data_IF_757891043550
#
_entry.id   IF_757891043550
#
_cell.length_a   1.000
_cell.length_b   1.000
_cell.length_c   1.000
_cell.angle_alpha   90.00
_cell.angle_beta   90.00
_cell.angle_gamma   90.00
#
_symmetry.space_group_name_H-M   'P 1'
#
loop_
_entity.id
_entity.type
_entity.pdbx_description
1 polymer ?
#
# COMPACT_ATOMS: atom_id res chain seq x y z
N UNK A 1 -15.33 -6.99 -23.56
CA UNK A 1 -14.40 -8.23 -23.50
C UNK A 1 -14.74 -9.09 -22.93
N UNK A 2 -14.29 -10.52 -23.61
CA UNK A 2 -14.55 -11.83 -23.01
C UNK A 2 -13.66 -12.78 -22.40
N UNK A 3 -14.04 -12.78 -20.97
CA UNK A 3 -13.28 -13.41 -20.49
C UNK A 3 -13.04 -15.11 -20.84
N UNK A 4 -11.32 -15.34 -20.85
CA UNK A 4 -11.51 -16.74 -21.28
C UNK A 4 -10.21 -17.08 -20.46
N UNK A 5 -9.68 -17.06 -19.04
CA UNK A 5 -9.41 -17.48 -17.97
C UNK A 5 -9.07 -16.56 -17.16
N UNK A 6 -8.93 -17.10 -15.72
CA UNK A 6 -8.27 -16.51 -14.87
C UNK A 6 -7.63 -17.09 -13.92
N UNK A 7 -6.32 -17.00 -13.74
CA UNK A 7 -5.05 -17.68 -13.31
C UNK A 7 -4.69 -16.86 -11.81
N UNK A 8 -4.20 -17.28 -11.03
CA UNK A 8 -3.46 -16.51 -10.31
C UNK A 8 -2.34 -17.17 -9.28
N UNK A 9 -0.97 -16.70 -8.84
CA UNK A 9 0.11 -17.67 -8.18
C UNK A 9 0.23 -16.63 -6.75
N UNK A 10 0.32 -17.48 -6.00
CA UNK A 10 1.10 -17.14 -5.04
C UNK A 10 2.49 -17.18 -5.22
N UNK A 11 3.27 -16.51 -4.53
CA UNK A 11 4.64 -16.01 -4.85
C UNK A 11 5.23 -15.77 -3.44
N UNK A 12 6.53 -16.38 -3.02
CA UNK A 12 7.15 -16.13 -2.13
C UNK A 12 8.75 -15.57 -2.31
N UNK A 13 8.95 -14.53 -1.61
CA UNK A 13 9.95 -13.98 -1.39
C UNK A 13 10.99 -14.26 -0.05
N UNK A 14 11.65 -15.26 0.05
CA UNK A 14 12.15 -15.56 1.53
C UNK A 14 13.51 -14.82 1.94
N UNK A 15 13.46 -14.57 3.07
CA UNK A 15 14.64 -13.04 4.27
C UNK A 15 15.82 -14.81 4.68
N UNK A 16 16.57 -14.83 3.92
CA UNK A 16 18.08 -15.85 4.34
C UNK A 16 18.96 -14.53 4.42
N UNK A 17 19.78 -15.55 5.53
CA UNK A 17 19.10 -15.31 6.95
C UNK A 17 17.79 -14.43 7.37
N UNK A 18 16.96 -15.61 8.31
CA UNK A 18 15.82 -14.11 8.66
C UNK A 18 16.23 -13.31 9.64
N UNK A 19 15.83 -11.88 9.57
CA UNK A 19 15.85 -10.28 10.00
C UNK A 19 15.29 -10.52 11.55
N UNK A 20 15.63 -10.48 12.36
CA UNK A 20 15.11 -10.04 13.74
C UNK A 20 15.30 -7.90 13.90
N UNK A 21 13.97 -7.86 14.50
CA UNK A 21 13.46 -6.48 13.79
C UNK A 21 12.77 -6.40 15.56
N UNK A 22 14.10 -5.59 17.10
CA UNK A 22 13.41 -5.37 18.15
C UNK A 22 12.09 -4.31 17.90
N UNK A 23 10.95 -3.96 19.00
CA UNK A 23 10.12 -2.99 19.04
C UNK A 23 9.89 -3.13 20.65
N UNK A 24 9.19 -2.20 21.30
CA UNK A 24 8.65 -2.12 22.46
C UNK A 24 8.16 -3.47 22.85
N UNK A 25 8.95 -3.83 23.47
CA UNK A 25 8.18 -4.87 24.67
C UNK A 25 8.54 -6.55 23.69
N UNK A 26 9.07 -6.84 22.84
CA UNK A 26 9.61 -7.65 22.08
C UNK A 26 10.69 -7.71 20.71
N UNK A 27 9.94 -8.97 19.54
CA UNK A 27 11.23 -8.78 18.66
C UNK A 27 10.50 -8.94 17.46
N UNK A 28 10.20 -8.44 16.18
CA UNK A 28 9.48 -9.48 15.10
C UNK A 28 10.69 -10.05 14.29
N UNK A 29 10.19 -11.17 13.82
CA UNK A 29 11.31 -12.09 13.24
C UNK A 29 10.76 -11.75 11.28
N UNK A 30 11.15 -11.55 10.56
CA UNK A 30 10.97 -11.73 9.15
C UNK A 30 11.45 -12.51 8.30
N UNK A 31 10.77 -14.07 8.06
CA UNK A 31 10.99 -14.70 7.39
C UNK A 31 10.98 -14.88 6.22
N UNK A 32 10.04 -14.21 5.43
CA UNK A 32 9.53 -14.15 3.76
C UNK A 32 8.33 -12.92 3.79
N UNK A 33 8.87 -12.39 2.26
CA UNK A 33 7.15 -11.45 1.99
C UNK A 33 6.71 -12.19 0.85
N UNK A 34 5.26 -12.24 0.96
CA UNK A 34 4.53 -13.10 -0.22
C UNK A 34 3.22 -11.67 -0.97
N UNK A 35 3.42 -12.21 -2.61
CA UNK A 35 2.25 -11.58 -3.53
C UNK A 35 1.47 -13.09 -4.13
N UNK A 36 0.51 -12.21 -4.39
CA UNK A 36 -0.51 -13.14 -5.52
C UNK A 36 -0.40 -12.07 -6.72
N UNK A 37 0.01 -12.53 -8.27
CA UNK A 37 -0.22 -12.51 -9.00
C UNK A 37 -1.25 -12.88 -10.00
N UNK A 38 -2.12 -11.83 -9.93
CA UNK A 38 -3.61 -12.01 -10.45
C UNK A 38 -3.08 -11.91 -12.41
N UNK A 39 -3.95 -12.50 -13.09
CA UNK A 39 -3.62 -12.54 -14.77
C UNK A 39 -4.89 -13.29 -14.93
N UNK A 40 -5.22 -11.87 -15.67
CA UNK A 40 -6.91 -12.26 -16.52
C UNK A 40 -6.32 -12.51 -17.71
N UNK A 41 -7.00 -13.66 -18.69
CA UNK A 41 -6.34 -13.73 -20.33
C UNK A 41 -8.32 -13.79 -21.01
N UNK A 42 -8.03 -12.88 -21.88
CA UNK A 42 -9.28 -12.55 -22.94
C UNK A 42 -9.34 -13.93 -23.82
N UNK A 43 -10.36 -13.74 -24.18
CA UNK A 43 -10.43 -14.77 -25.65
C UNK A 43 -9.32 -13.98 -26.87
N UNK A 44 -9.23 -12.94 -26.91
CA UNK A 44 -8.03 -13.13 -28.06
C UNK A 44 -6.92 -13.28 -27.68
N UNK A 45 -6.61 -13.66 -26.75
CA UNK A 45 -5.28 -13.72 -26.08
C UNK A 45 -4.27 -12.53 -25.78
N UNK A 46 -5.33 -11.05 -25.01
CA UNK A 46 -4.43 -10.34 -24.24
C UNK A 46 -4.80 -10.36 -22.91
N UNK A 47 -3.52 -10.12 -21.73
CA UNK A 47 -3.47 -10.33 -20.59
C UNK A 47 -3.67 -9.06 -19.80
N UNK A 48 -4.42 -8.93 -18.65
CA UNK A 48 -4.14 -7.95 -17.88
C UNK A 48 -3.49 -8.41 -16.20
N UNK A 49 -2.72 -7.40 -15.61
CA UNK A 49 -2.50 -8.07 -14.36
C UNK A 49 -2.52 -7.49 -12.57
N UNK A 50 -2.44 -7.75 -12.33
CA UNK A 50 -2.69 -7.44 -10.85
C UNK A 50 -1.52 -8.10 -9.96
N UNK A 51 -1.23 -7.18 -8.64
CA UNK A 51 -1.03 -7.97 -7.49
C UNK A 51 -1.88 -7.64 -6.47
N UNK A 52 -2.45 -8.81 -5.72
CA UNK A 52 -2.71 -8.48 -4.64
C UNK A 52 -1.92 -9.55 -2.93
N UNK A 53 -2.49 -9.00 -1.75
CA UNK A 53 -1.80 -9.53 -1.23
C UNK A 53 -0.74 -9.09 0.08
N UNK A 54 -1.00 -7.83 -0.43
CA UNK A 54 0.02 -6.91 0.42
C UNK A 54 0.23 -6.46 1.58
N UNK A 55 -1.52 -5.84 2.05
CA UNK A 55 -1.81 -5.32 3.87
C UNK A 55 -2.72 -5.71 4.69
N UNK A 56 -3.44 -6.17 4.09
CA UNK A 56 -4.66 -6.83 5.10
C UNK A 56 -4.19 -8.22 5.44
N UNK A 57 -4.04 -9.06 3.95
CA UNK A 57 -3.72 -10.66 4.24
C UNK A 57 -2.26 -11.10 4.90
N UNK A 58 -1.52 -9.56 4.93
CA UNK A 58 -0.19 -10.40 6.38
C UNK A 58 -1.07 -10.15 8.08
N UNK A 59 -1.91 -9.03 7.97
CA UNK A 59 -2.40 -9.44 9.16
C UNK A 59 -3.53 -10.19 9.25
N UNK A 60 -4.27 -10.91 8.32
CA UNK A 60 -4.90 -11.81 8.67
C UNK A 60 -4.33 -13.23 8.55
N UNK A 61 -3.15 -12.99 7.64
CA UNK A 61 -2.39 -14.78 7.73
C UNK A 61 -1.83 -14.35 8.93
N UNK A 62 -1.05 -14.06 9.97
CA UNK A 62 -0.78 -13.94 11.21
C UNK A 62 -2.00 -13.87 12.42
N UNK A 63 -3.26 -13.29 12.22
CA UNK A 63 -4.20 -13.35 13.33
C UNK A 63 -4.86 -14.33 13.07
N UNK A 64 -4.96 -14.81 12.22
CA UNK A 64 -6.42 -15.56 11.54
C UNK A 64 -5.94 -16.99 10.87
N UNK A 65 -4.66 -16.72 10.54
CA UNK A 65 -3.86 -18.59 10.62
C UNK A 65 -4.22 -18.61 8.41
N UNK A 66 -4.54 -17.78 7.83
CA UNK A 66 -4.46 -17.75 6.40
C UNK A 66 -3.76 -17.35 5.46
N UNK A 67 -3.81 -18.10 4.11
CA UNK A 67 -2.09 -17.74 3.50
C UNK A 67 -2.60 -17.24 2.36
N UNK A 68 -1.76 -16.59 1.41
CA UNK A 68 -1.97 -16.28 0.18
C UNK A 68 -2.22 -16.81 -0.83
N UNK A 69 -1.37 -18.39 -0.38
CA UNK A 69 -2.16 -19.50 -1.35
C UNK A 69 -3.84 -19.84 -1.02
N UNK A 70 -4.13 -19.77 0.03
CA UNK A 70 -5.82 -19.61 0.24
C UNK A 70 -6.42 -19.09 -0.60
N UNK A 71 -6.01 -17.28 -0.57
CA UNK A 71 -6.11 -16.61 -1.85
C UNK A 71 -6.53 -16.37 -3.52
N UNK A 72 -5.33 -17.15 -3.74
CA UNK A 72 -4.96 -17.57 -4.74
C UNK A 72 -6.15 -18.91 -5.36
N UNK A 73 -5.82 -20.02 -4.47
CA UNK A 73 -7.28 -20.99 -4.22
C UNK A 73 -8.60 -20.21 -4.45
N UNK A 74 -8.98 -19.19 -4.09
CA UNK A 74 -10.40 -18.17 -3.99
C UNK A 74 -10.32 -17.95 -5.79
N UNK A 75 -9.21 -17.05 -5.97
CA UNK A 75 -9.19 -16.72 -7.21
C UNK A 75 -9.52 -17.57 -8.44
N UNK A 76 -8.62 -18.77 -8.24
CA UNK A 76 -8.76 -20.04 -9.56
C UNK A 76 -10.19 -20.77 -9.12
N UNK A 77 -10.65 -20.75 -8.13
CA UNK A 77 -11.68 -21.40 -7.52
C UNK A 77 -13.47 -20.04 -7.88
N UNK A 78 -13.37 -20.15 -7.19
CA UNK A 78 -15.14 -19.49 -6.68
C UNK A 78 -14.68 -17.79 -7.53
N UNK A 79 -13.87 -16.83 -7.78
CA UNK A 79 -14.03 -16.30 -9.07
C UNK A 79 -13.81 -16.39 -10.45
N UNK A 80 -12.87 -17.47 -10.67
CA UNK A 80 -12.72 -17.66 -11.71
C UNK A 80 -14.32 -18.39 -12.22
N UNK A 81 -14.82 -19.41 -11.68
CA UNK A 81 -16.38 -19.46 -11.65
C UNK A 81 -17.15 -19.06 -11.67
N UNK A 82 -17.04 -17.51 -11.26
CA UNK A 82 -17.70 -16.28 -11.77
C UNK A 82 -18.21 -15.39 -12.84
N UNK A 83 -16.85 -15.17 -13.48
CA UNK A 83 -16.24 -14.64 -14.23
C UNK A 83 -15.76 -15.37 -15.73
N UNK A 84 -15.26 -16.63 -15.83
CA UNK A 84 -14.66 -17.29 -16.50
C UNK A 84 -16.02 -17.38 -17.89
N UNK A 85 -15.88 -17.07 -19.06
CA UNK A 85 -16.89 -17.11 -20.16
C UNK A 85 -17.63 -16.34 -20.20
N UNK A 86 -17.88 -15.34 -18.98
CA UNK A 86 -18.67 -13.79 -19.26
C UNK A 86 -18.16 -12.86 -20.16
N UNK A 87 -18.93 -11.96 -20.75
CA UNK A 87 -18.86 -11.26 -21.32
C UNK A 87 -19.13 -9.71 -20.25
N UNK A 88 -17.62 -8.76 -20.01
CA UNK A 88 -17.53 -7.76 -19.54
C UNK A 88 -18.11 -6.20 -20.64
N UNK A 89 -18.98 -5.93 -20.08
CA UNK A 89 -19.01 -3.99 -21.16
C UNK A 89 -18.44 -3.20 -20.30
N UNK A 90 -19.32 -2.97 -18.32
CA UNK A 90 -18.46 -2.37 -17.48
C UNK A 90 -17.69 -3.51 -16.82
N UNK A 91 -16.38 -2.79 -16.02
CA UNK A 91 -15.58 -3.27 -15.52
C UNK A 91 -16.76 -3.33 -13.93
N UNK A 92 -17.25 -2.73 -13.61
CA UNK A 92 -18.44 -2.55 -12.19
C UNK A 92 -19.28 -3.82 -11.83
N UNK A 93 -19.62 -4.52 -13.45
CA UNK A 93 -20.43 -5.41 -13.33
C UNK A 93 -19.90 -6.25 -12.66
N UNK A 94 -18.62 -6.39 -12.72
CA UNK A 94 -17.80 -7.66 -12.48
C UNK A 94 -17.80 -7.40 -10.66
N UNK A 95 -17.96 -6.58 -9.79
CA UNK A 95 -18.31 -6.38 -8.55
C UNK A 95 -19.04 -6.85 -8.01
N UNK A 96 -20.50 -7.02 -9.02
CA UNK A 96 -21.62 -7.44 -8.70
C UNK A 96 -21.82 -8.93 -8.68
N UNK A 97 -20.94 -10.00 -9.83
CA UNK A 97 -20.70 -11.10 -10.50
C UNK A 97 -20.02 -11.54 -9.00
N UNK A 98 -18.89 -10.90 -8.79
CA UNK A 98 -17.97 -11.58 -7.55
C UNK A 98 -18.66 -11.85 -6.09
N UNK A 99 -19.71 -10.57 -6.10
CA UNK A 99 -20.66 -10.30 -4.52
C UNK A 99 -21.66 -11.73 -4.75
N UNK A 100 -22.29 -12.15 -6.12
CA UNK A 100 -23.15 -13.24 -5.76
C UNK A 100 -23.04 -14.38 -6.15
N UNK A 101 -21.42 -14.47 -6.57
CA UNK A 101 -20.57 -15.89 -6.17
C UNK A 101 -20.54 -16.52 -5.02
N UNK A 102 -19.65 -17.75 -5.45
CA UNK A 102 -19.42 -18.30 -3.80
C UNK A 102 -18.46 -17.69 -3.04
N UNK A 103 -17.74 -16.70 -3.68
CA UNK A 103 -16.52 -16.05 -2.71
C UNK A 103 -16.96 -15.85 -1.03
N UNK A 104 -15.44 -15.77 -0.32
CA UNK A 104 -15.74 -15.86 1.03
C UNK A 104 -16.00 -14.41 1.62
N UNK A 105 -16.97 -14.23 2.77
CA UNK A 105 -17.04 -12.47 2.50
C UNK A 105 -15.95 -11.80 2.74
N UNK A 106 -14.67 -12.16 3.42
CA UNK A 106 -13.45 -11.49 3.86
C UNK A 106 -12.74 -11.47 2.67
N UNK A 107 -12.68 -12.04 1.77
CA UNK A 107 -11.94 -12.32 0.63
C UNK A 107 -12.28 -11.37 -0.61
N UNK A 108 -13.99 -11.03 -0.53
CA UNK A 108 -14.85 -10.30 -1.55
C UNK A 108 -13.79 -9.09 -1.94
N UNK A 109 -13.45 -7.88 -1.34
CA UNK A 109 -12.76 -6.92 -1.24
C UNK A 109 -11.72 -6.80 -2.05
N UNK A 110 -10.63 -8.08 -1.96
CA UNK A 110 -9.63 -8.07 -2.05
C UNK A 110 -9.83 -8.98 -3.65
N UNK A 111 -10.36 -9.71 -3.30
CA UNK A 111 -10.94 -10.22 -5.15
C UNK A 111 -11.03 -9.00 -5.95
N UNK A 112 -12.51 -8.55 -5.85
CA UNK A 112 -13.01 -7.50 -7.12
C UNK A 112 -11.48 -6.73 -7.16
N UNK A 113 -10.68 -6.06 -5.85
CA UNK A 113 -9.86 -5.09 -6.19
C UNK A 113 -8.74 -5.72 -7.14
N UNK A 114 -8.35 -7.10 -6.65
CA UNK A 114 -7.06 -7.83 -7.98
C UNK A 114 -8.00 -7.82 -9.83
N UNK A 115 -8.94 -8.53 -9.64
CA UNK A 115 -10.05 -8.31 -10.99
C UNK A 115 -9.95 -6.96 -10.91
N UNK A 116 -10.63 -5.93 -10.75
CA UNK A 116 -10.89 -4.54 -11.42
C UNK A 116 -9.38 -4.09 -11.77
N UNK A 117 -8.53 -4.02 -10.98
CA UNK A 117 -6.94 -3.65 -11.58
C UNK A 117 -6.66 -4.31 -13.08
N UNK A 118 -6.71 -5.51 -12.78
CA UNK A 118 -6.35 -6.55 -13.97
C UNK A 118 -7.00 -6.07 -15.30
N UNK A 119 -8.14 -5.83 -15.35
CA UNK A 119 -9.47 -5.39 -16.52
C UNK A 119 -9.27 -4.04 -16.64
N UNK A 120 -8.64 -3.30 -16.05
CA UNK A 120 -8.53 -1.90 -16.24
C UNK A 120 -7.26 -1.64 -17.38
N UNK A 121 -6.29 -2.60 -17.07
CA UNK A 121 -5.15 -3.18 -17.65
C UNK A 121 -5.34 -3.56 -18.94
N UNK A 122 -6.47 -4.68 -19.10
CA UNK A 122 -6.85 -5.07 -20.29
C UNK A 122 -7.24 -4.23 -20.92
N UNK A 123 -8.57 -3.41 -20.46
CA UNK A 123 -9.33 -2.11 -21.13
C UNK A 123 -8.09 -1.23 -21.66
N UNK A 124 -7.05 -0.18 -21.09
CA UNK A 124 -5.91 0.07 -21.44
C UNK A 124 -5.61 -0.53 -22.72
N UNK A 125 -5.03 -1.26 -22.56
CA UNK A 125 -4.34 -2.65 -23.85
C UNK A 125 -5.35 -2.64 -24.89
N UNK A 126 -6.18 -2.53 -24.71
CA UNK A 126 -7.76 -2.46 -25.48
C UNK A 126 -7.84 -1.38 -26.34
N UNK A 127 -7.61 -0.63 -25.95
CA UNK A 127 -7.89 0.84 -26.57
C UNK A 127 -6.68 1.69 -26.62
N UNK A 128 -5.35 1.10 -26.61
CA UNK A 128 -3.77 1.62 -26.86
C UNK A 128 -3.48 2.78 -25.97
N UNK A 129 -4.32 2.82 -24.98
CA UNK A 129 -3.65 3.77 -24.08
C UNK A 129 -4.08 3.42 -22.25
N UNK A 130 -3.42 4.46 -21.57
CA UNK A 130 -2.69 3.81 -20.37
C UNK A 130 -3.75 3.88 -19.42
N UNK A 131 -3.68 3.46 -17.88
CA UNK A 131 -4.85 3.63 -17.42
C UNK A 131 -5.60 4.87 -16.77
N UNK A 132 -4.34 5.54 -16.72
CA UNK A 132 -4.95 7.38 -16.50
C UNK A 132 -5.62 7.88 -16.99
N UNK A 133 -5.80 7.53 -18.55
CA UNK A 133 -6.30 8.42 -19.43
C UNK A 133 -7.85 7.88 -19.13
N UNK A 134 -8.11 6.54 -19.52
CA UNK A 134 -9.29 6.44 -19.36
C UNK A 134 -9.98 6.82 -17.35
N UNK A 135 -9.07 6.76 -16.51
CA UNK A 135 -9.73 7.37 -15.16
C UNK A 135 -9.95 8.97 -15.48
N UNK A 136 -9.29 9.95 -16.18
CA UNK A 136 -8.63 10.94 -16.20
C UNK A 136 -10.21 11.60 -16.83
N UNK A 137 -10.83 10.59 -18.08
CA UNK A 137 -12.27 11.02 -18.81
C UNK A 137 -13.40 10.72 -17.86
N UNK A 138 -13.28 9.75 -17.22
CA UNK A 138 -14.04 9.67 -15.88
C UNK A 138 -14.06 10.19 -15.12
N UNK A 139 -12.99 11.10 -14.37
CA UNK A 139 -13.04 11.71 -13.72
C UNK A 139 -13.27 14.02 -13.90
N UNK A 140 -13.20 13.56 -15.18
CA UNK A 140 -13.30 14.88 -15.74
C UNK A 140 -12.09 15.63 -15.28
N UNK A 141 -10.37 15.54 -15.46
CA UNK A 141 -9.48 15.91 -15.15
C UNK A 141 -8.68 16.25 -16.67
N UNK A 142 -7.31 17.08 -16.33
CA UNK A 142 -6.03 16.81 -17.13
C UNK A 142 -5.32 15.87 -16.06
N UNK A 143 -4.64 15.20 -16.84
CA UNK A 143 -3.58 13.84 -15.91
C UNK A 143 -2.40 14.80 -15.58
N UNK A 144 -1.59 14.39 -14.06
CA UNK A 144 -0.51 14.48 -14.23
C UNK A 144 0.52 13.78 -14.27
N UNK A 145 1.73 13.72 -15.13
CA UNK A 145 2.59 12.44 -15.08
C UNK A 145 4.14 12.63 -14.25
N UNK A 146 4.16 13.71 -13.46
CA UNK A 146 5.60 14.16 -12.46
C UNK A 146 4.56 13.78 -11.34
N UNK A 147 4.88 12.80 -10.60
CA UNK A 147 4.45 12.09 -9.27
C UNK A 147 5.38 12.37 -7.90
N UNK A 148 5.44 13.85 -7.34
CA UNK A 148 6.35 13.37 -5.62
C UNK A 148 6.01 12.03 -4.58
N UNK A 149 7.09 11.61 -4.60
CA UNK A 149 7.11 10.22 -4.32
C UNK A 149 7.28 11.07 -2.04
N UNK A 150 6.45 9.83 -1.46
CA UNK A 150 7.14 9.76 -0.24
C UNK A 150 7.84 8.63 -0.05
N UNK A 151 9.35 8.19 0.88
CA UNK A 151 9.77 7.03 0.89
C UNK A 151 9.21 6.58 2.09
N UNK A 152 8.36 5.08 1.76
CA UNK A 152 7.89 4.32 2.64
C UNK A 152 8.93 3.44 3.47
N UNK A 153 10.12 3.57 4.58
CA UNK A 153 10.87 3.41 4.61
C UNK A 153 11.51 3.10 6.38
N UNK A 154 12.16 3.16 6.98
CA UNK A 154 12.65 3.54 8.47
C UNK A 154 11.66 2.12 9.18
N UNK A 155 12.14 1.34 9.65
CA UNK A 155 11.75 -0.23 10.20
C UNK A 155 12.53 -0.48 11.61
N UNK A 156 11.72 -0.43 12.51
CA UNK A 156 12.35 -0.63 14.23
C UNK A 156 13.70 -0.42 14.09
N UNK A 157 14.16 0.72 13.73
CA UNK A 157 15.34 0.82 13.79
C UNK A 157 15.71 2.08 15.88
N UNK A 158 17.27 2.17 16.21
CA UNK A 158 17.11 2.86 17.08
C UNK A 158 16.90 4.68 16.07
N UNK A 159 17.02 5.51 17.54
CA UNK A 159 16.34 6.89 16.75
C UNK A 159 17.34 7.81 15.81
N UNK A 160 18.89 7.37 15.75
CA UNK A 160 19.77 7.59 15.38
C UNK A 160 19.81 7.15 13.98
N UNK A 161 19.37 5.87 13.97
CA UNK A 161 19.37 5.22 12.44
C UNK A 161 18.01 5.71 11.72
N UNK A 162 17.00 6.04 12.28
CA UNK A 162 15.80 6.99 11.52
C UNK A 162 16.42 7.98 10.61
N UNK A 163 17.37 8.95 12.00
CA UNK A 163 17.79 10.25 11.06
C UNK A 163 19.08 10.25 10.39
N UNK A 164 19.85 9.13 10.17
CA UNK A 164 20.81 8.72 8.96
C UNK A 164 20.12 8.23 8.22
N UNK A 165 19.00 7.44 7.91
CA UNK A 165 18.26 7.24 7.04
C UNK A 165 17.51 8.14 6.24
N UNK A 166 16.93 9.18 7.07
CA UNK A 166 16.16 10.12 6.57
C UNK A 166 17.14 11.37 5.54
N UNK A 167 18.31 11.53 6.11
CA UNK A 167 19.56 11.91 5.35
C UNK A 167 19.56 11.88 4.16
N UNK A 168 19.60 10.57 4.14
CA UNK A 168 19.86 9.92 2.97
C UNK A 168 18.51 9.68 1.66
N UNK A 169 17.06 9.38 2.46
CA UNK A 169 16.10 9.92 1.44
C UNK A 169 16.10 11.16 1.31
N UNK A 170 16.34 12.59 2.17
CA UNK A 170 16.71 13.73 1.75
C UNK A 170 17.24 14.25 0.07
N UNK A 171 18.67 13.40 -0.02
CA UNK A 171 19.65 13.08 -0.66
C UNK A 171 19.27 12.88 -2.00
N UNK A 172 18.11 11.95 -1.97
CA UNK A 172 17.53 10.93 -3.25
C UNK A 172 16.66 12.18 -3.83
N UNK A 173 15.94 13.27 -2.88
CA UNK A 173 15.23 14.01 -3.39
C UNK A 173 13.69 13.89 -2.99
N UNK A 174 13.21 12.71 -2.00
CA UNK A 174 11.53 12.57 -2.02
C UNK A 174 11.13 13.69 -0.91
N UNK A 175 10.08 13.89 -1.42
CA UNK A 175 8.96 14.78 -1.00
C UNK A 175 9.22 14.53 0.88
N UNK A 176 8.96 13.61 1.20
CA UNK A 176 9.20 12.80 2.59
C UNK A 176 9.48 11.36 3.22
N UNK A 177 9.81 11.87 3.89
CA UNK A 177 9.98 10.21 4.61
C UNK A 177 9.33 9.54 5.69
N UNK A 178 8.80 8.57 5.40
CA UNK A 178 7.81 7.85 6.35
C UNK A 178 8.08 6.61 7.32
N UNK A 179 8.50 6.62 8.55
CA UNK A 179 8.82 5.67 9.47
C UNK A 179 7.95 4.80 10.42
N UNK A 180 8.61 3.29 10.68
CA UNK A 180 7.48 3.52 11.88
C UNK A 180 8.12 3.31 12.82
N UNK A 181 7.44 3.72 14.15
CA UNK A 181 7.87 4.08 15.42
C UNK A 181 7.49 2.26 16.22
N UNK A 182 7.62 2.66 17.71
CA UNK A 182 7.30 1.15 18.06
C UNK A 182 8.30 0.89 19.24
N UNK A 183 9.34 1.94 19.51
CA UNK A 183 10.49 1.07 19.79
C UNK A 183 10.62 1.86 21.75
N UNK A 184 9.55 2.58 22.32
CA UNK A 184 9.40 2.69 23.42
C UNK A 184 9.01 4.06 23.53
N UNK A 185 8.00 4.70 24.11
CA UNK A 185 7.58 6.40 24.17
C UNK A 185 8.77 7.48 24.03
N UNK A 186 9.95 6.87 25.14
CA UNK A 186 11.06 7.82 24.75
C UNK A 186 11.83 8.06 23.67
N UNK A 187 12.17 6.66 23.14
CA UNK A 187 12.88 6.54 21.97
C UNK A 187 11.82 7.19 20.50
N UNK A 188 10.23 6.71 20.46
CA UNK A 188 9.65 7.10 19.59
C UNK A 188 9.33 8.54 20.06
N UNK A 189 9.84 9.25 20.92
CA UNK A 189 9.95 11.46 21.05
C UNK A 189 11.19 11.65 20.65
N UNK A 190 12.44 11.03 21.08
CA UNK A 190 13.63 11.03 20.26
C UNK A 190 13.85 11.22 18.95
N UNK A 191 13.08 9.60 18.52
CA UNK A 191 13.37 9.66 16.99
C UNK A 191 12.47 11.16 16.24
N UNK A 192 11.78 11.57 16.59
CA UNK A 192 10.73 13.20 16.19
C UNK A 192 12.04 13.93 16.19
N UNK A 193 12.21 14.09 17.60
CA UNK A 193 13.45 15.25 17.86
C UNK A 193 14.17 15.61 16.70
N UNK A 194 15.03 13.86 16.52
CA UNK A 194 15.86 14.26 15.71
C UNK A 194 15.94 14.45 14.12
N UNK A 195 14.50 13.23 13.85
CA UNK A 195 13.95 13.66 12.58
C UNK A 195 13.51 15.22 11.83
N UNK A 196 13.47 15.85 13.08
CA UNK A 196 12.80 17.26 13.08
C UNK A 196 14.12 18.27 13.07
N UNK A 197 15.10 17.68 13.36
CA UNK A 197 16.14 18.34 13.62
C UNK A 197 17.38 18.31 12.10
N UNK A 198 17.40 16.64 11.59
CA UNK A 198 18.45 16.20 10.44
C UNK A 198 17.68 16.82 9.07
N UNK A 199 16.20 17.16 8.82
CA UNK A 199 15.52 17.68 7.64
C UNK A 199 15.36 18.39 7.48
N UNK A 200 16.14 19.48 6.05
CA UNK A 200 15.47 20.57 5.91
C UNK A 200 14.24 21.06 4.74
N UNK A 201 14.32 20.09 3.64
CA UNK A 201 13.52 20.05 2.65
C UNK A 201 12.09 19.16 2.68
N UNK A 202 12.68 18.35 3.11
CA UNK A 202 11.87 16.66 3.27
C UNK A 202 10.90 16.54 4.14
N UNK A 203 9.87 16.62 3.69
CA UNK A 203 8.95 16.14 4.96
C UNK A 203 9.16 14.84 5.69
N UNK A 204 8.58 14.71 7.45
CA UNK A 204 8.44 13.30 7.91
C UNK A 204 7.39 12.94 8.29
N UNK A 205 6.81 11.78 8.48
CA UNK A 205 5.61 11.47 8.52
C UNK A 205 5.64 9.88 9.86
N UNK A 206 4.95 9.95 10.24
CA UNK A 206 4.54 8.64 11.13
C UNK A 206 3.79 7.67 10.79
N UNK A 207 4.13 6.28 10.26
CA UNK A 207 2.93 5.54 10.00
C UNK A 207 3.21 4.49 11.62
N UNK A 208 2.37 4.36 12.43
CA UNK A 208 2.31 3.97 13.94
C UNK A 208 1.43 2.78 13.59
N UNK A 209 1.07 2.41 12.28
CA UNK A 209 0.65 0.76 12.10
C UNK A 209 -0.21 0.29 12.97
N UNK A 210 -0.98 0.66 14.21
CA UNK A 210 -1.17 0.28 15.70
C UNK A 210 -0.18 -0.51 16.48
N UNK A 211 1.32 -0.13 15.89
CA UNK A 211 2.30 -0.46 16.81
C UNK A 211 2.70 -0.52 18.24
N UNK A 212 1.74 0.63 18.46
CA UNK A 212 1.60 1.36 20.07
C UNK A 212 0.81 0.51 20.79
N UNK A 213 -0.38 -0.54 20.13
CA UNK A 213 -0.83 -1.74 20.86
C UNK A 213 0.02 -2.93 21.32
N UNK A 214 1.12 -3.40 20.76
CA UNK A 214 1.69 -4.42 21.04
C UNK A 214 2.52 -4.69 21.83
N UNK A 215 2.74 -5.43 22.36
CA UNK A 215 3.96 -5.83 23.63
C UNK A 215 3.33 -5.45 25.11
N UNK A 216 3.99 -4.34 25.22
CA UNK A 216 3.72 -3.37 26.21
C UNK A 216 2.65 -1.88 25.70
N UNK A 217 1.64 -1.81 25.83
CA UNK A 217 0.57 -1.17 25.45
C UNK A 217 1.06 0.32 25.69
N UNK A 218 0.98 1.43 24.86
CA UNK A 218 1.25 2.59 25.31
C UNK A 218 -0.41 2.89 25.46
N UNK A 219 -0.63 3.96 26.85
CA UNK A 219 -1.60 4.45 27.23
C UNK A 219 -2.05 5.25 26.83
N UNK A 220 -3.08 5.57 26.37
CA UNK A 220 -3.80 6.71 25.67
C UNK A 220 -3.56 7.88 26.04
N UNK A 221 -3.24 8.00 27.16
CA UNK A 221 -2.55 9.81 27.59
C UNK A 221 -1.11 9.98 26.53
N UNK A 222 -0.40 8.62 26.41
CA UNK A 222 1.52 8.53 26.29
C UNK A 222 1.05 8.20 24.82
N UNK A 223 0.00 7.92 24.20
CA UNK A 223 -0.19 7.88 22.91
C UNK A 223 -0.69 9.52 21.89
N UNK A 224 -1.64 10.23 22.97
CA UNK A 224 -1.91 11.39 23.16
C UNK A 224 -0.98 12.65 22.69
N UNK A 225 0.05 12.48 23.64
CA UNK A 225 1.35 12.99 23.84
C UNK A 225 2.07 12.98 22.78
N UNK A 226 2.48 11.82 22.36
CA UNK A 226 3.11 11.67 21.17
C UNK A 226 2.79 11.68 20.06
N UNK A 227 1.26 11.73 19.47
CA UNK A 227 0.89 12.77 18.63
C UNK A 227 0.99 13.96 18.78
N UNK A 228 0.47 14.52 19.88
CA UNK A 228 0.25 15.80 19.91
C UNK A 228 1.95 16.62 19.79
N UNK A 229 3.20 16.06 20.07
CA UNK A 229 4.35 16.39 19.99
C UNK A 229 4.78 16.40 19.16
N UNK A 230 4.72 14.84 17.90
CA UNK A 230 4.84 14.71 16.33
C UNK A 230 4.44 15.81 15.73
N UNK A 231 3.28 16.65 15.85
CA UNK A 231 2.78 17.88 15.46
C UNK A 231 3.73 18.81 15.58
N UNK A 232 3.91 19.18 16.98
CA UNK A 232 4.35 20.24 17.59
C UNK A 232 5.78 20.43 16.82
N UNK A 233 6.33 19.24 16.28
CA UNK A 233 7.53 19.04 15.84
C UNK A 233 7.79 19.32 14.13
N UNK A 234 6.35 19.32 13.34
CA UNK A 234 6.21 19.65 12.58
C UNK A 234 5.92 18.66 11.45
N UNK A 235 5.60 17.13 12.00
CA UNK A 235 5.35 16.04 11.47
C UNK A 235 4.06 16.13 10.64
N UNK A 236 4.15 16.01 9.12
CA UNK A 236 3.23 16.25 8.41
C UNK A 236 2.46 15.39 8.47
N UNK A 237 2.12 14.19 8.84
CA UNK A 237 0.76 13.53 9.44
C UNK A 237 1.45 12.52 10.42
N UNK A 238 0.87 11.75 11.38
CA UNK A 238 0.85 10.41 11.98
C UNK A 238 -0.88 9.53 11.82
N UNK A 239 -0.22 8.60 11.30
CA UNK A 239 -0.59 7.74 10.38
C UNK A 239 -1.34 6.46 11.25
N UNK A 240 -2.05 5.91 11.18
CA UNK A 240 -3.18 4.85 12.00
C UNK A 240 -2.52 4.60 13.35
N UNK A 241 -2.21 6.05 14.32
CA UNK A 241 -2.03 6.15 15.70
C UNK A 241 -2.85 5.16 16.34
N UNK A 242 -4.12 4.64 16.52
CA UNK A 242 -5.21 3.83 17.21
C UNK A 242 -5.66 2.92 16.39
N UNK A 243 -6.29 1.98 16.59
CA UNK A 243 -6.80 0.69 16.02
C UNK A 243 -8.22 1.49 14.93
N UNK A 244 -7.91 0.86 13.37
CA UNK A 244 -8.57 1.35 12.39
C UNK A 244 -10.06 1.64 13.04
N UNK A 245 -10.55 0.55 13.34
CA UNK A 245 -12.20 0.73 14.09
C UNK A 245 -12.10 1.72 15.43
N UNK A 246 -11.52 2.34 15.71
CA UNK A 246 -11.50 3.03 16.85
C UNK A 246 -11.50 4.50 16.25
N UNK A 247 -12.70 5.18 15.53
CA UNK A 247 -13.24 6.10 14.97
C UNK A 247 -13.29 7.36 16.31
N UNK A 248 -13.65 6.91 17.77
CA UNK A 248 -13.76 7.68 18.33
C UNK A 248 -12.07 8.52 19.03
N UNK A 249 -11.16 7.04 18.71
CA UNK A 249 -10.01 7.90 19.15
C UNK A 249 -9.35 8.72 18.09
N UNK A 250 -9.98 7.93 16.68
CA UNK A 250 -9.21 9.34 16.03
C UNK A 250 -9.85 11.01 16.37
N UNK A 251 -10.74 10.71 16.82
CA UNK A 251 -11.78 12.24 16.92
C UNK A 251 -11.00 12.89 17.76
N UNK A 252 -10.40 12.24 19.09
CA UNK A 252 -10.06 12.58 20.06
C UNK A 252 -8.66 13.09 19.68
N UNK A 253 -7.95 12.29 18.91
CA UNK A 253 -6.43 12.59 18.92
C UNK A 253 -6.92 13.99 18.02
N UNK A 254 -7.28 13.76 16.71
CA UNK A 254 -7.84 15.37 15.96
C UNK A 254 -7.89 16.81 16.76
N UNK A 255 -8.24 16.44 18.29
CA UNK A 255 -8.34 17.47 19.14
C UNK A 255 -6.96 18.24 19.24
N UNK A 256 -5.89 17.71 18.83
CA UNK A 256 -4.21 17.99 19.08
C UNK A 256 -4.13 18.68 17.88
N UNK A 257 -4.52 18.64 17.30
CA UNK A 257 -4.39 19.60 16.35
C UNK A 257 -3.33 19.21 15.08
N UNK A 258 -2.40 18.06 15.40
CA UNK A 258 -1.83 17.33 14.39
C UNK A 258 -2.27 16.67 13.26
N UNK A 259 -2.32 16.78 11.87
CA UNK A 259 -2.78 16.11 10.88
C UNK A 259 -2.69 14.72 11.14
N UNK A 260 -4.17 13.79 10.83
CA UNK A 260 -4.08 12.54 10.87
C UNK A 260 -4.15 11.59 9.81
N UNK A 261 -3.60 10.66 9.32
CA UNK A 261 -3.42 10.10 8.42
C UNK A 261 -4.19 8.63 8.35
N UNK A 262 -5.20 7.99 7.66
CA UNK A 262 -5.16 6.52 7.98
C UNK A 262 -6.16 5.86 6.91
N UNK A 263 -6.99 4.89 6.34
CA UNK A 263 -7.34 3.98 6.23
C UNK A 263 -7.31 2.78 5.42
N UNK A 264 -5.75 2.38 5.16
CA UNK A 264 -5.51 1.40 4.78
C UNK A 264 -5.85 0.26 5.17
N UNK A 265 -6.22 -0.07 7.03
CA UNK A 265 -6.87 -1.12 7.20
C UNK A 265 -8.50 -1.33 6.97
N UNK A 266 -9.02 -0.20 6.26
CA UNK A 266 -10.39 -0.14 6.15
C UNK A 266 -11.33 -1.33 5.03
N UNK A 267 -11.68 -1.99 5.62
CA UNK A 267 -12.58 -3.50 5.00
C UNK A 267 -12.90 -3.23 3.52
N UNK A 268 -13.33 -1.37 3.42
CA UNK A 268 -14.17 -1.35 2.25
C UNK A 268 -13.84 0.18 1.49
N UNK A 269 -14.12 0.62 0.51
CA UNK A 269 -14.16 1.86 0.06
C UNK A 269 -14.92 2.71 0.72
N UNK A 270 -16.25 1.94 1.25
CA UNK A 270 -17.12 2.39 2.34
C UNK A 270 -16.63 3.00 3.73
N UNK A 271 -15.64 2.23 4.15
CA UNK A 271 -15.15 2.49 5.31
C UNK A 271 -14.48 3.63 5.19
N UNK A 272 -13.44 3.61 3.94
CA UNK A 272 -12.35 5.15 3.97
C UNK A 272 -13.72 6.27 4.24
N UNK A 273 -15.09 6.77 3.27
CA UNK A 273 -15.64 7.31 3.18
C UNK A 273 -16.06 7.92 4.78
N UNK A 274 -16.11 6.80 5.87
CA UNK A 274 -17.12 7.04 6.69
C UNK A 274 -15.93 7.21 7.97
N UNK A 275 -14.56 7.17 7.51
CA UNK A 275 -13.56 7.48 8.27
C UNK A 275 -13.45 9.15 7.87
N UNK A 276 -13.58 9.46 6.74
CA UNK A 276 -13.28 11.15 5.98
C UNK A 276 -14.74 11.56 6.53
N UNK A 277 -15.77 10.71 6.57
CA UNK A 277 -16.83 11.77 7.35
C UNK A 277 -16.72 12.10 8.91
N UNK A 278 -15.76 11.58 9.68
CA UNK A 278 -15.41 11.61 11.16
C UNK A 278 -14.77 13.28 11.33
N UNK A 279 -14.26 13.89 9.84
CA UNK A 279 -13.06 14.64 9.71
C UNK A 279 -12.23 14.72 10.79
N UNK A 280 -11.97 13.64 11.32
CA UNK A 280 -10.79 13.48 12.43
C UNK A 280 -9.37 13.59 11.57
N UNK A 281 -9.32 12.63 10.35
CA UNK A 281 -7.97 12.64 9.54
C UNK A 281 -7.88 13.99 8.09
N UNK A 282 -6.81 14.19 7.75
CA UNK A 282 -6.55 15.38 6.98
C UNK A 282 -6.14 14.54 5.81
N UNK A 283 -5.83 13.18 5.90
CA UNK A 283 -5.24 12.23 4.79
C UNK A 283 -5.99 10.85 4.80
N UNK A 284 -6.74 10.60 3.77
CA UNK A 284 -7.51 9.50 3.72
C UNK A 284 -6.81 8.84 2.68
N UNK A 285 -6.47 7.43 2.97
CA UNK A 285 -5.77 6.48 2.07
C UNK A 285 -6.05 4.98 1.83
N UNK A 286 -6.51 5.11 1.22
CA UNK A 286 -7.17 4.01 0.16
C UNK A 286 -6.16 2.86 -0.54
N UNK A 287 -6.19 2.20 -1.09
CA UNK A 287 -5.37 1.36 -2.07
C UNK A 287 -6.38 0.44 -2.96
N UNK A 288 -5.80 0.92 -4.29
CA UNK A 288 -6.63 0.20 -5.22
C UNK A 288 -6.54 -1.59 -5.36
N UNK A 289 -5.75 -1.95 -4.57
CA UNK A 289 -5.48 -3.29 -4.57
C UNK A 289 -5.63 -4.12 -3.43
N UNK A 290 -6.60 -2.85 -2.64
CA UNK A 290 -7.31 -3.73 -1.29
C UNK A 290 -8.77 -3.28 -1.25
N UNK A 291 -9.34 -1.77 -1.84
CA UNK A 291 -10.13 -0.88 -2.23
C UNK A 291 -11.22 -1.36 -3.19
N UNK A 292 -11.21 -2.11 -3.71
CA UNK A 292 -12.05 -2.83 -4.60
C UNK A 292 -11.60 -1.78 -5.85
N UNK A 293 -10.61 -1.71 -6.19
CA UNK A 293 -9.88 -1.27 -7.50
C UNK A 293 -10.07 0.07 -8.02
N UNK A 294 -9.57 0.98 -8.54
CA UNK A 294 -10.36 2.00 -9.43
C UNK A 294 -11.39 2.37 -9.51
N UNK A 295 -12.59 1.56 -9.46
CA UNK A 295 -14.24 1.13 -9.28
C UNK A 295 -14.47 1.56 -8.25
N UNK A 296 -13.59 0.89 -7.22
CA UNK A 296 -13.88 1.20 -5.56
C UNK A 296 -13.38 2.51 -4.77
N UNK A 297 -12.24 2.84 -5.35
CA UNK A 297 -11.64 3.97 -4.60
C UNK A 297 -12.17 4.79 -5.55
N UNK A 298 -13.00 5.38 -6.32
CA UNK A 298 -13.61 5.98 -6.79
C UNK A 298 -14.40 6.69 -6.06
N UNK A 299 -14.95 6.62 -4.98
CA UNK A 299 -15.93 7.41 -3.95
C UNK A 299 -15.30 8.11 -2.88
N UNK A 300 -14.19 7.30 -2.41
CA UNK A 300 -13.19 8.20 -1.97
C UNK A 300 -12.24 9.17 -2.35
N UNK A 301 -11.85 9.46 -3.67
CA UNK A 301 -11.74 10.19 -3.97
C UNK A 301 -12.54 11.45 -4.09
N UNK A 302 -13.60 11.06 -5.12
CA UNK A 302 -14.61 11.90 -5.02
C UNK A 302 -15.14 12.62 -4.05
N UNK A 303 -14.97 12.17 -2.85
CA UNK A 303 -15.39 12.24 -1.42
C UNK A 303 -14.15 13.39 -1.13
N UNK A 304 -13.13 13.35 -1.38
CA UNK A 304 -12.03 14.21 -0.90
C UNK A 304 -11.78 15.64 -2.31
N UNK A 305 -11.91 15.31 -3.39
CA UNK A 305 -11.95 16.39 -4.35
C UNK A 305 -13.25 17.28 -3.97
N UNK A 306 -14.19 17.04 -3.63
CA UNK A 306 -15.12 17.93 -2.66
C UNK A 306 -15.47 18.99 -1.37
N UNK A 307 -13.39 18.64 -1.27
CA UNK A 307 -13.40 18.92 0.44
C UNK A 307 -12.04 19.99 0.50
N UNK A 308 -12.32 20.96 1.09
CA UNK A 308 -10.28 21.50 1.45
C UNK A 308 -9.93 20.82 2.81
N UNK A 309 -10.56 20.08 3.79
CA UNK A 309 -10.11 19.92 4.61
C UNK A 309 -9.45 18.28 4.83
N UNK A 310 -9.67 17.29 3.60
CA UNK A 310 -9.33 15.74 3.68
C UNK A 310 -8.52 15.48 2.05
N UNK A 311 -7.40 14.92 1.96
CA UNK A 311 -6.88 14.95 0.93
C UNK A 311 -6.72 13.35 0.50
N UNK A 312 -7.04 12.47 -0.27
CA UNK A 312 -6.92 11.47 -0.88
C UNK A 312 -5.28 11.35 -1.23
N UNK A 313 -4.77 9.98 -0.39
CA UNK A 313 -3.21 9.85 -0.84
C UNK A 313 -2.90 7.88 -0.92
N UNK A 314 -2.78 7.29 -1.74
CA UNK A 314 -2.97 6.27 -1.51
C UNK A 314 -2.08 5.29 -0.85
N UNK A 315 -2.80 4.01 0.26
CA UNK A 315 -1.52 3.54 0.34
C UNK A 315 -0.89 2.88 -0.44
N UNK A 316 0.46 2.60 -0.60
CA UNK A 316 0.75 1.94 -1.27
C UNK A 316 1.89 1.08 -1.06
N UNK A 317 1.93 0.10 -0.60
CA UNK A 317 3.06 -1.27 0.26
C UNK A 317 3.19 -2.08 -0.40
N UNK A 318 4.32 -2.66 -1.29
CA UNK A 318 4.38 -4.13 -2.07
C UNK A 318 4.92 -3.67 -2.77
N UNK A 319 5.00 -4.13 -4.44
CA UNK A 319 5.67 -4.22 -5.80
C UNK A 319 5.27 -3.13 -6.75
N UNK A 320 6.60 -2.96 -6.91
CA UNK A 320 6.51 -2.10 -8.34
C UNK A 320 5.63 -2.28 -9.61
N UNK A 321 4.59 -3.44 -9.80
CA UNK A 321 3.60 -3.45 -10.23
C UNK A 321 2.21 -2.51 -9.05
N UNK A 322 2.21 -2.53 -7.97
CA UNK A 322 1.35 -2.12 -7.64
C UNK A 322 1.64 -0.39 -7.42
N UNK A 323 2.82 0.08 -7.57
CA UNK A 323 3.19 1.18 -7.59
C UNK A 323 2.95 2.02 -9.01
N UNK A 324 2.83 1.28 -10.27
CA UNK A 324 2.23 1.73 -11.10
C UNK A 324 0.75 1.41 -11.25
N UNK A 325 -0.11 0.78 -10.80
CA UNK A 325 -1.62 0.72 -10.37
C UNK A 325 -1.79 1.80 -9.50
N UNK A 326 -1.13 2.12 -8.62
CA UNK A 326 -2.00 3.79 -7.64
C UNK A 326 -0.76 4.93 -8.41
N UNK A 327 0.29 4.48 -9.37
CA UNK A 327 0.53 5.73 -9.86
C UNK A 327 -0.85 6.49 -10.90
N UNK A 328 -1.33 5.22 -11.67
CA UNK A 328 -2.58 5.83 -12.73
C UNK A 328 -3.65 6.61 -11.93
N UNK A 329 -3.69 6.07 -10.51
CA UNK A 329 -4.83 6.77 -9.80
C UNK A 329 -4.62 8.15 -9.29
N UNK A 330 -3.43 8.28 -9.10
CA UNK A 330 -2.97 9.70 -8.75
C UNK A 330 -3.26 10.49 -9.68
N UNK A 331 -2.36 10.13 -10.36
CA UNK A 331 -2.32 10.46 -12.07
C UNK A 331 -3.73 11.20 -12.93
N UNK A 332 -4.96 10.16 -12.62
CA UNK A 332 -5.72 11.05 -12.90
C UNK A 332 -6.91 11.60 -11.77
N UNK A 333 -6.30 11.78 -10.96
CA UNK A 333 -6.66 12.83 -9.55
C UNK A 333 -6.06 13.56 -8.89
N UNK A 334 -5.78 14.79 -10.24
CA UNK A 334 -4.45 15.50 -10.16
C UNK A 334 -4.76 16.84 -8.19
N UNK A 335 -5.73 16.59 -7.59
CA UNK A 335 -5.65 16.77 -6.32
C UNK A 335 -5.12 16.25 -5.37
N UNK A 336 -5.05 14.91 -5.66
CA UNK A 336 -3.88 14.08 -5.25
C UNK A 336 -2.70 14.29 -5.67
N UNK A 337 -1.82 14.33 -5.04
CA UNK A 337 -0.53 14.56 -5.52
C UNK A 337 0.83 13.83 -4.53
N UNK A 338 0.71 13.21 -4.12
CA UNK A 338 1.73 12.09 -3.42
C UNK A 338 1.54 11.17 -3.86
N UNK A 339 2.39 10.10 -3.91
CA UNK A 339 2.32 8.58 -3.82
C UNK A 339 3.86 7.89 -2.85
N UNK A 340 2.87 7.17 -2.46
CA UNK A 340 3.81 6.21 -1.45
C UNK A 340 5.07 4.96 -2.20
N UNK A 341 6.45 5.39 -1.88
CA UNK A 341 7.04 4.31 -2.61
C UNK A 341 8.10 3.52 -1.68
N UNK A 342 7.76 2.36 -1.52
CA UNK A 342 8.35 1.42 -0.80
C UNK A 342 9.78 1.26 -0.64
N UNK A 343 10.60 2.08 0.20
CA UNK A 343 12.04 1.18 0.03
C UNK A 343 12.17 0.30 0.90
N UNK A 344 12.85 -1.18 -0.11
CA UNK A 344 13.29 -1.94 0.72
C UNK A 344 15.11 -2.51 0.21
N UNK A 345 15.31 -3.15 1.40
CA UNK A 345 16.89 -3.46 0.66
C UNK A 345 17.57 -3.72 -1.04
N UNK A 346 18.34 -3.31 -1.17
CA UNK A 346 19.15 -2.80 -2.51
C UNK A 346 17.98 -2.60 -3.70
N UNK A 347 17.19 -1.71 -3.19
CA UNK A 347 16.23 -1.55 -4.33
C UNK A 347 16.82 -1.04 -5.55
N UNK A 348 16.57 -1.47 -7.10
CA UNK A 348 17.66 -0.82 -8.13
C UNK A 348 17.09 0.61 -8.95
N UNK A 349 16.20 1.17 -8.14
CA UNK A 349 15.94 2.39 -8.86
C UNK A 349 16.32 3.19 -7.88
N UNK A 350 17.05 3.49 -6.80
CA UNK A 350 17.34 4.09 -6.20
C UNK A 350 19.09 3.85 -5.72
N UNK A 351 19.80 5.30 -6.24
CA UNK A 351 21.43 5.07 -5.83
C UNK A 351 21.57 5.53 -4.56
N UNK A 352 21.18 4.91 -3.30
CA UNK A 352 21.15 5.07 -1.91
C UNK A 352 22.22 4.16 -1.21
N UNK A 353 22.86 3.58 -1.89
CA UNK A 353 23.79 2.63 -1.24
C UNK A 353 22.93 1.73 -0.28
N UNK A 354 24.11 1.41 0.82
CA UNK A 354 23.34 0.16 1.70
C UNK A 354 22.32 0.37 3.06
N UNK A 355 22.06 2.00 2.95
CA UNK A 355 21.53 2.42 4.17
C UNK A 355 19.79 2.20 4.29
N UNK A 356 19.36 2.55 2.62
CA UNK A 356 17.84 2.69 2.67
C UNK A 356 16.61 1.77 2.74
N UNK A 357 17.02 0.89 3.28
CA UNK A 357 15.79 -0.05 3.21
C UNK A 357 15.47 -0.56 4.63
N UNK A 358 13.52 -1.66 3.94
CA UNK A 358 13.21 -1.75 5.28
C UNK A 358 13.71 -3.12 5.33
N UNK A 359 13.78 -4.23 4.51
CA UNK A 359 14.37 -5.43 4.73
C UNK A 359 14.18 -5.94 2.78
N UNK A 360 15.05 -7.13 2.78
CA UNK A 360 14.57 -7.52 1.49
C UNK A 360 13.40 -8.22 0.85
N UNK A 361 13.03 -7.84 -0.17
CA UNK A 361 12.10 -8.20 -0.61
C UNK A 361 12.38 -8.33 -2.62
N UNK A 362 13.34 -9.12 -2.82
CA UNK A 362 13.66 -8.87 -4.19
C UNK A 362 12.07 -8.90 -5.09
N UNK A 363 11.18 -10.09 -4.98
CA UNK A 363 10.11 -9.93 -6.14
C UNK A 363 9.79 -8.66 -6.00
N UNK A 364 9.67 -7.98 -5.14
CA UNK A 364 8.96 -6.55 -5.57
C UNK A 364 8.99 -5.38 -6.82
N UNK A 365 10.55 -6.26 -7.29
CA UNK A 365 11.36 -5.50 -8.35
C UNK A 365 11.19 -6.40 -9.27
N UNK A 366 11.26 -7.59 -9.26
CA UNK A 366 11.26 -8.79 -10.69
C UNK A 366 10.14 -8.96 -10.44
N UNK A 367 8.67 -8.37 -10.63
CA UNK A 367 7.86 -9.24 -11.36
C UNK A 367 7.32 -7.75 -12.33
N UNK A 368 8.26 -6.96 -12.64
CA UNK A 368 8.20 -5.99 -13.79
C UNK A 368 9.45 -5.84 -14.95
N UNK A 369 9.36 -6.44 -15.84
CA UNK A 369 10.55 -6.15 -16.33
C UNK A 369 10.91 -4.61 -16.69
N UNK A 370 12.23 -4.48 -16.34
CA UNK A 370 12.83 -3.24 -16.25
C UNK A 370 12.14 -2.72 -14.87
N UNK A 371 12.72 -1.12 -14.83
CA UNK A 371 12.52 -0.68 -13.60
C UNK A 371 11.81 1.06 -13.38
N UNK A 372 10.96 1.90 -12.61
CA UNK A 372 10.35 2.83 -12.73
C UNK A 372 10.95 4.00 -12.51
N UNK A 373 10.77 4.74 -13.98
CA UNK A 373 11.52 6.11 -13.66
C UNK A 373 11.04 7.51 -12.94
N UNK A 374 12.11 6.81 -11.43
CA UNK A 374 12.46 7.70 -10.44
C UNK A 374 13.05 8.40 -10.36
N UNK A 375 13.55 9.66 -10.64
CA UNK A 375 14.34 11.14 -10.64
C UNK A 375 14.07 11.79 -9.71
N UNK A 376 15.21 12.11 -8.64
CA UNK A 376 15.14 13.43 -8.08
C UNK A 376 13.55 13.19 -7.17
N UNK A 377 13.15 12.27 -6.57
CA UNK A 377 12.13 11.62 -5.29
C UNK A 377 10.57 12.20 -6.45
N UNK A 378 10.87 11.69 -7.93
CA UNK A 378 9.57 12.43 -8.51
C UNK A 378 9.33 11.00 -9.70
N UNK A 379 8.26 9.90 -9.31
CA UNK A 379 8.00 8.85 -10.67
C UNK A 379 7.25 9.41 -11.80
N UNK A 380 8.13 9.53 -12.70
CA UNK A 380 7.34 9.19 -14.35
C UNK A 380 6.03 8.62 -14.69
N UNK A 381 4.80 9.07 -14.58
CA UNK A 381 3.86 7.93 -14.70
C UNK A 381 3.76 7.06 -16.13
N UNK A 382 3.82 5.57 -16.11
CA UNK A 382 4.24 4.90 -17.73
C UNK A 382 3.02 5.53 -18.20
N UNK A 383 3.43 5.59 -19.74
CA UNK A 383 2.65 5.99 -20.56
C UNK A 383 2.41 5.27 -21.84
N UNK A 384 2.50 3.69 -21.61
CA UNK A 384 2.47 2.68 -22.21
C UNK A 384 0.96 2.38 -21.99
N UNK A 385 0.47 1.37 -22.79
CA UNK A 385 -1.55 0.54 -22.77
C UNK A 385 -1.49 0.11 -21.28
N UNK A 386 -2.55 0.31 -20.71
CA UNK A 386 -2.71 -0.76 -19.73
C UNK A 386 -1.79 0.44 -18.59
N UNK A 387 -1.46 -0.82 -17.61
CA UNK A 387 -0.60 -0.13 -16.53
C UNK A 387 0.69 0.41 -16.96
N UNK A 388 1.24 0.04 -18.22
CA UNK A 388 1.75 0.75 -18.98
C UNK A 388 3.37 0.16 -18.85
N UNK A 389 3.56 -1.16 -17.96
CA UNK A 389 4.76 -1.95 -17.73
C UNK A 389 4.07 -3.62 -18.16
N UNK A 390 5.55 -3.84 -18.13
CA UNK A 390 5.39 -5.76 -18.94
C UNK A 390 5.36 -6.28 -17.75
N UNK A 391 5.04 -7.27 -17.11
CA UNK A 391 4.91 -8.10 -16.03
C UNK A 391 5.92 -9.27 -17.10
N UNK A 392 6.83 -9.91 -16.34
CA UNK A 392 7.47 -11.01 -15.99
C UNK A 392 6.47 -12.30 -15.33
N UNK A 393 7.02 -12.93 -16.21
CA UNK A 393 6.21 -14.39 -15.62
C UNK A 393 6.97 -15.58 -15.48
N UNK A 394 8.16 -15.50 -15.57
CA UNK A 394 9.62 -16.42 -14.68
C UNK A 394 9.73 -16.15 -13.77
N UNK A 395 9.06 -15.08 -12.78
CA UNK A 395 9.01 -14.89 -11.26
C UNK A 395 8.28 -16.25 -10.94
N UNK A 396 6.91 -16.41 -11.73
CA UNK A 396 6.16 -17.68 -11.29
C UNK A 396 6.81 -18.95 -10.60
N UNK A 397 8.21 -18.98 -11.71
CA UNK A 397 9.08 -20.40 -11.61
C UNK A 397 10.09 -20.06 -10.85
N UNK A 398 10.68 -18.55 -10.61
CA UNK A 398 11.68 -18.32 -9.75
C UNK A 398 11.21 -18.28 -8.42
N UNK A 399 10.07 -17.73 -8.03
CA UNK A 399 9.79 -17.62 -7.01
C UNK A 399 8.25 -17.97 -6.41
N UNK A 400 8.69 -19.73 -6.32
CA UNK A 400 7.83 -20.49 -5.50
C UNK A 400 7.02 -20.28 -4.35
N UNK A 401 5.53 -19.92 -4.36
CA UNK A 401 5.11 -19.76 -2.52
C UNK A 401 5.80 -21.08 -1.88
N UNK A 402 5.75 -20.47 -0.74
CA UNK A 402 6.70 -21.36 0.64
C UNK A 402 5.61 -21.36 1.37
N UNK A 403 4.95 -22.04 2.16
CA UNK A 403 4.07 -22.43 3.14
C UNK A 403 4.52 -21.56 4.41
N UNK A 404 4.19 -21.25 5.18
CA UNK A 404 4.57 -20.72 6.43
C UNK A 404 4.23 -19.29 6.80
N UNK A 405 4.22 -18.45 7.67
CA UNK A 405 4.14 -17.09 8.05
C UNK A 405 5.38 -15.96 7.68
N UNK A 406 4.68 -14.95 6.93
CA UNK A 406 5.93 -13.95 6.76
C UNK A 406 6.42 -13.37 7.87
N UNK A 407 6.27 -13.43 9.13
CA UNK A 407 6.91 -13.08 10.54
C UNK A 407 5.83 -13.55 11.37
N UNK A 408 7.15 -13.72 12.49
CA UNK A 408 7.09 -14.51 13.51
C UNK A 408 7.37 -13.27 14.77
N UNK A 409 6.46 -13.06 16.10
CA UNK A 409 6.47 -12.18 17.13
C UNK A 409 6.70 -12.97 17.96
N UNK A 410 8.05 -12.30 18.83
CA UNK A 410 8.17 -12.85 20.24
C UNK A 410 8.44 -11.86 21.12
N UNK A 411 7.59 -11.99 22.42
CA UNK A 411 7.35 -10.71 23.12
C UNK A 411 8.02 -11.18 24.54
N UNK A 412 8.76 -10.36 25.08
CA UNK A 412 9.90 -10.29 26.27
C UNK A 412 9.22 -11.08 27.51
N UNK A 413 8.30 -10.61 27.55
CA UNK A 413 7.16 -11.73 28.96
C UNK A 413 6.77 -13.40 28.92
N UNK A 414 7.04 -14.04 27.34
CA UNK A 414 6.62 -14.80 27.11
C UNK A 414 7.99 -16.46 27.07
#
# INVERSE_FOLDING_TARGET
MDIAAIDSYALSSPIDPPQDRPFHGGTRRLLKRDVVLVVVETTDGRRGFATAGASSSAMTEYFEGDSQGTFADIVEGPVADALEGEHIDAIADVHDLIRAGDVPAGDVTEAISAIDVALYDLRGKEHGVPIYELLAEEYDTDPTLDLPLYASAGMYMEPEGFAEQAEVIEDLGFFGYKYRPGIGPDGDRRTVELLADALDETEFMLDVHTWWKLGEAYGRETVRELVEHAGERGAYWVEEPVEPDDYEGYVDLAETGTPLAGGESEESPQGLVELGETGAVSFLQGDVRHHEGFTGCRGAVEFCRDRDDVEFVPHNFGTWLGLAANAHLVAAAPETRLLEYPVFENDPALDAGTVAGMYPFELAFDIIEGEPDVEDGVLSVPEGPGLGVEVDLDVVEEYPFTDGPWTEFHYDDE
#
